data_IF_878325067368
#
_entry.id   IF_878325067368
#
_cell.length_a   1.000
_cell.length_b   1.000
_cell.length_c   1.000
_cell.angle_alpha   90.00
_cell.angle_beta   90.00
_cell.angle_gamma   90.00
#
_symmetry.space_group_name_H-M   'P 1'
#
loop_
_entity.id
_entity.type
_entity.pdbx_description
1 polymer ?
#
# COMPACT_ATOMS: atom_id res chain seq x y z
N UNK A 1 34.83 -4.00 23.89
CA UNK A 1 34.12 -4.84 22.86
C UNK A 1 33.81 -3.93 21.73
N UNK A 2 34.85 -4.35 20.40
CA UNK A 2 34.46 -3.38 19.11
C UNK A 2 33.06 -3.38 18.75
N UNK A 3 33.01 -2.73 17.47
CA UNK A 3 31.75 -3.06 16.87
C UNK A 3 31.43 -3.95 16.02
N UNK A 4 32.92 -5.09 15.08
CA UNK A 4 32.74 -6.07 15.31
C UNK A 4 32.28 -7.04 15.88
N UNK A 5 32.41 -7.05 17.04
CA UNK A 5 32.24 -8.11 17.69
C UNK A 5 30.73 -8.15 18.58
N UNK A 6 30.40 -6.83 18.65
CA UNK A 6 28.69 -6.84 18.60
C UNK A 6 27.95 -7.07 17.85
N UNK A 7 28.32 -6.62 16.67
CA UNK A 7 27.72 -7.17 15.29
C UNK A 7 27.76 -8.49 15.41
N UNK A 8 28.45 -9.14 15.20
CA UNK A 8 28.73 -10.65 15.06
C UNK A 8 27.88 -11.04 16.34
N UNK A 9 27.96 -10.71 17.82
CA UNK A 9 27.05 -11.22 18.60
C UNK A 9 25.30 -10.95 18.08
N UNK A 10 25.05 -9.96 18.11
CA UNK A 10 23.78 -9.69 17.54
C UNK A 10 23.15 -10.70 16.51
N UNK A 11 24.00 -10.77 15.22
CA UNK A 11 23.85 -11.64 13.99
C UNK A 11 23.43 -13.18 14.70
N UNK A 12 24.47 -13.68 15.31
CA UNK A 12 24.33 -15.08 15.67
C UNK A 12 23.08 -15.13 16.95
N UNK A 13 22.80 -14.19 17.81
CA UNK A 13 21.75 -13.91 18.54
C UNK A 13 20.44 -14.37 17.71
N UNK A 14 20.36 -13.60 16.69
CA UNK A 14 19.14 -13.91 15.72
C UNK A 14 19.14 -15.06 14.73
N UNK A 15 19.92 -15.50 14.50
CA UNK A 15 19.95 -16.55 14.11
C UNK A 15 19.63 -18.02 14.84
N UNK A 16 20.32 -17.77 15.94
CA UNK A 16 19.69 -18.76 16.79
C UNK A 16 18.98 -18.95 18.07
N UNK A 17 18.17 -17.46 17.73
CA UNK A 17 16.63 -17.43 18.68
C UNK A 17 15.77 -17.98 18.27
N UNK A 18 14.87 -18.98 18.42
CA UNK A 18 13.90 -19.56 18.13
C UNK A 18 12.30 -18.63 18.13
N UNK A 19 11.86 -18.32 17.04
CA UNK A 19 10.73 -17.67 16.86
C UNK A 19 8.94 -18.92 17.68
N UNK A 20 8.81 -17.56 18.33
CA UNK A 20 7.19 -18.26 18.83
C UNK A 20 6.69 -17.14 17.58
N UNK A 21 5.71 -18.20 16.77
CA UNK A 21 5.08 -17.40 15.26
C UNK A 21 3.82 -17.77 16.21
N UNK A 22 2.73 -16.95 16.02
CA UNK A 22 1.47 -16.87 16.54
C UNK A 22 0.48 -16.36 15.77
N UNK A 23 -0.36 -17.22 15.18
CA UNK A 23 -1.74 -16.59 14.00
C UNK A 23 -2.39 -15.01 15.00
N UNK A 24 -2.43 -13.96 14.34
CA UNK A 24 -2.38 -13.07 14.56
C UNK A 24 -3.72 -12.65 14.28
N UNK A 25 -5.42 -12.32 15.11
CA UNK A 25 -6.37 -11.89 14.38
C UNK A 25 -6.93 -10.35 14.67
N UNK A 26 -5.57 -9.68 14.89
CA UNK A 26 -5.99 -8.51 14.91
C UNK A 26 -4.28 -7.65 14.17
N UNK A 27 -4.61 -6.84 13.59
CA UNK A 27 -2.73 -5.71 13.40
C UNK A 27 -2.03 -5.64 14.34
N UNK A 28 -0.70 -6.54 14.45
CA UNK A 28 0.11 -6.45 15.73
C UNK A 28 0.70 -4.72 15.71
N UNK A 29 0.74 -4.10 16.67
CA UNK A 29 1.34 -2.83 17.09
C UNK A 29 3.14 -3.44 18.22
N UNK A 30 3.69 -2.26 17.91
CA UNK A 30 4.93 -2.35 18.63
C UNK A 30 4.94 -3.35 19.80
N UNK A 31 3.90 -3.50 20.59
CA UNK A 31 4.12 -3.64 22.14
C UNK A 31 3.65 -5.37 22.14
N UNK A 32 2.98 -5.63 20.65
CA UNK A 32 2.99 -7.25 20.32
C UNK A 32 3.95 -7.95 19.74
N UNK A 33 5.26 -7.32 19.63
CA UNK A 33 6.19 -8.01 18.89
C UNK A 33 7.34 -7.92 19.71
N UNK A 34 8.75 -8.67 19.46
CA UNK A 34 10.12 -8.09 20.48
C UNK A 34 10.74 -8.80 19.19
N UNK A 35 11.96 -8.31 19.59
CA UNK A 35 13.14 -8.56 18.59
C UNK A 35 13.30 -9.68 18.32
N UNK A 36 13.55 -10.53 19.53
CA UNK A 36 13.92 -11.33 19.61
C UNK A 36 12.64 -12.80 19.86
N UNK A 37 12.41 -13.12 18.80
CA UNK A 37 10.85 -14.45 19.65
C UNK A 37 10.02 -14.32 19.11
N UNK A 38 9.01 -13.07 19.50
CA UNK A 38 7.54 -12.90 19.47
C UNK A 38 7.43 -12.76 18.07
N UNK A 39 6.50 -13.50 16.72
CA UNK A 39 6.39 -13.22 15.59
C UNK A 39 4.86 -13.31 15.40
N UNK A 40 4.01 -12.09 14.01
CA UNK A 40 2.99 -12.14 14.44
C UNK A 40 2.67 -13.05 13.10
N UNK A 41 1.49 -13.99 12.51
CA UNK A 41 1.69 -14.69 11.37
C UNK A 41 0.04 -14.04 11.29
N UNK A 42 0.04 -13.26 10.01
CA UNK A 42 -1.47 -12.86 9.53
C UNK A 42 -1.58 -13.40 8.26
N UNK A 43 -3.25 -13.23 8.24
CA UNK A 43 -3.84 -13.76 6.63
C UNK A 43 -4.65 -12.64 6.30
N UNK A 44 -4.16 -11.71 5.51
CA UNK A 44 -4.69 -10.62 5.81
C UNK A 44 -4.20 -9.75 3.95
N UNK A 45 -5.34 -9.03 3.69
CA UNK A 45 -5.04 -7.88 2.51
C UNK A 45 -4.28 -6.51 2.78
N UNK A 46 -3.12 -6.59 1.62
CA UNK A 46 -2.21 -5.64 1.87
C UNK A 46 -2.71 -4.56 0.56
N UNK A 47 -2.97 -3.14 0.89
CA UNK A 47 -2.78 -2.08 -0.30
C UNK A 47 -1.65 -0.87 0.17
N UNK A 48 -1.16 -0.84 -0.93
CA UNK A 48 0.31 0.09 -1.43
C UNK A 48 -0.79 0.88 -2.43
N UNK A 49 -0.26 2.24 -1.62
CA UNK A 49 -1.02 3.60 -3.01
C UNK A 49 0.40 4.32 -3.10
N UNK A 50 0.62 4.68 -4.30
CA UNK A 50 1.95 5.51 -4.31
C UNK A 50 1.51 6.54 -5.50
N UNK A 51 2.05 7.88 -5.14
CA UNK A 51 2.01 9.10 -5.89
C UNK A 51 3.13 8.78 -7.55
N UNK A 52 2.20 8.74 -8.49
CA UNK A 52 2.96 8.72 -9.87
C UNK A 52 4.09 10.12 -9.96
N UNK A 53 5.08 9.71 -10.28
CA UNK A 53 6.55 10.57 -10.58
C UNK A 53 6.97 11.51 -9.48
N UNK A 54 6.47 11.49 -8.71
CA UNK A 54 6.46 12.17 -7.21
C UNK A 54 8.21 13.03 -7.17
N UNK A 55 9.48 12.42 -7.63
CA UNK A 55 10.46 13.20 -8.19
C UNK A 55 10.40 14.12 -8.77
N UNK A 56 9.31 14.09 -10.25
CA UNK A 56 9.42 15.50 -10.54
C UNK A 56 8.55 16.55 -10.20
N UNK A 57 7.47 16.33 -9.15
CA UNK A 57 7.40 17.60 -8.32
C UNK A 57 7.97 18.17 -7.64
N UNK A 58 9.17 17.54 -6.57
CA UNK A 58 10.13 17.92 -6.10
C UNK A 58 11.36 18.98 -6.75
N UNK A 59 11.39 18.22 -8.23
CA UNK A 59 12.27 19.04 -8.90
C UNK A 59 11.83 20.22 -9.36
N UNK A 60 10.33 20.35 -9.76
CA UNK A 60 9.49 21.53 -10.41
C UNK A 60 8.95 22.61 -9.83
N UNK A 61 8.66 21.86 -8.59
CA UNK A 61 7.80 22.76 -7.72
C UNK A 61 8.60 23.61 -6.05
N UNK A 62 8.15 24.13 -5.68
CA UNK A 62 9.29 24.69 -4.45
C UNK A 62 8.48 23.75 -2.83
N UNK A 63 9.67 23.42 -2.53
CA UNK A 63 9.50 22.30 -1.44
C UNK A 63 8.23 22.88 -0.19
N UNK A 64 8.13 23.76 -0.23
CA UNK A 64 6.44 24.42 0.26
C UNK A 64 5.25 23.42 -0.64
N UNK A 65 5.16 23.88 -1.77
CA UNK A 65 4.23 23.39 -2.66
C UNK A 65 4.20 21.77 -2.75
N UNK A 66 4.90 21.31 -2.78
CA UNK A 66 5.19 20.15 -3.10
C UNK A 66 5.25 19.40 -1.38
N UNK A 67 5.26 19.50 -0.35
CA UNK A 67 5.13 19.30 1.06
C UNK A 67 3.86 19.24 1.05
N UNK A 68 3.01 20.61 1.02
CA UNK A 68 1.92 20.57 0.66
C UNK A 68 0.86 19.49 -0.13
N UNK A 69 1.42 19.36 -1.06
CA UNK A 69 0.39 17.84 -1.96
C UNK A 69 0.75 16.87 -1.28
N UNK A 70 2.31 16.15 -1.05
CA UNK A 70 2.33 15.29 -0.34
C UNK A 70 1.05 15.13 1.38
N UNK A 71 0.91 16.60 1.89
CA UNK A 71 0.01 16.24 2.79
C UNK A 71 -1.28 16.06 2.95
N UNK A 72 -1.95 16.30 1.85
CA UNK A 72 -3.23 16.17 0.88
C UNK A 72 -3.08 15.03 0.67
N UNK A 73 -2.18 14.61 -0.35
CA UNK A 73 -2.00 13.30 -1.07
C UNK A 73 -2.62 12.09 0.32
N UNK A 74 -1.02 11.78 1.39
CA UNK A 74 -1.69 10.90 2.07
C UNK A 74 -2.40 10.76 3.04
N UNK A 75 -3.00 12.06 3.78
CA UNK A 75 -4.10 12.23 4.37
C UNK A 75 -5.15 11.59 3.60
N UNK A 76 -5.50 12.11 2.46
CA UNK A 76 -6.70 12.06 1.66
C UNK A 76 -6.34 10.09 1.52
N UNK A 77 -5.68 9.48 1.25
CA UNK A 77 -5.54 8.39 0.60
C UNK A 77 -5.55 7.23 2.21
N UNK A 78 -4.81 7.53 3.39
CA UNK A 78 -5.16 7.25 4.78
C UNK A 78 -6.28 7.18 5.60
N UNK A 79 -7.08 8.50 5.04
CA UNK A 79 -8.35 8.66 5.36
C UNK A 79 -9.36 7.21 4.88
N UNK A 80 -9.34 7.14 3.65
CA UNK A 80 -9.73 6.25 2.71
C UNK A 80 -9.90 5.17 3.07
N UNK A 81 -8.40 4.31 3.41
CA UNK A 81 -8.07 3.39 4.24
C UNK A 81 -8.82 3.06 5.30
N UNK A 82 -8.75 4.24 6.10
CA UNK A 82 -9.09 3.76 7.75
C UNK A 82 -10.49 3.94 7.60
N UNK A 83 -11.28 4.49 7.09
CA UNK A 83 -12.92 4.33 6.82
C UNK A 83 -13.79 3.05 6.06
N UNK A 84 -13.05 2.56 5.68
CA UNK A 84 -12.98 1.10 4.58
C UNK A 84 -12.55 -0.27 6.21
N UNK A 85 -12.17 0.24 7.11
CA UNK A 85 -11.94 -0.82 8.21
C UNK A 85 -10.04 -1.17 8.19
N UNK A 86 -9.29 -0.54 7.08
CA UNK A 86 -8.11 -0.62 6.84
C UNK A 86 -7.09 -0.33 7.99
N UNK A 87 -5.82 -0.36 8.60
CA UNK A 87 -5.18 0.02 9.11
C UNK A 87 -3.78 0.70 8.51
N UNK A 88 -3.32 1.85 8.87
CA UNK A 88 -1.98 2.01 8.35
C UNK A 88 -0.82 1.74 9.26
N UNK A 89 -0.34 1.02 8.42
CA UNK A 89 1.26 0.45 8.86
C UNK A 89 2.45 0.62 8.53
N UNK A 90 2.68 1.59 7.56
CA UNK A 90 3.83 2.28 7.39
C UNK A 90 3.41 3.72 5.79
N UNK A 91 4.33 4.57 6.25
CA UNK A 91 4.42 5.52 5.18
C UNK A 91 5.74 5.37 4.56
N UNK A 92 6.17 5.49 3.43
CA UNK A 92 7.25 5.55 2.63
C UNK A 92 6.90 6.98 1.84
N UNK A 93 8.10 8.32 2.03
CA UNK A 93 7.66 9.35 1.54
C UNK A 93 6.52 9.76 0.53
N UNK A 94 6.36 9.45 -0.66
CA UNK A 94 4.83 9.37 -0.93
C UNK A 94 3.86 7.91 -1.30
N UNK A 95 4.11 7.16 -0.14
CA UNK A 95 3.49 5.93 -0.39
C UNK A 95 3.19 5.40 1.12
N UNK A 96 1.91 5.10 1.01
CA UNK A 96 1.21 4.53 2.07
C UNK A 96 1.01 3.28 2.21
N UNK A 97 0.98 2.69 2.90
CA UNK A 97 0.49 1.06 3.20
C UNK A 97 -0.57 0.60 4.08
N UNK A 98 -1.53 0.12 3.86
CA UNK A 98 -2.51 0.05 5.07
C UNK A 98 -2.29 -2.06 4.63
N UNK A 99 -3.14 -2.26 5.94
CA UNK A 99 -3.82 -3.94 5.99
C UNK A 99 -4.99 -3.73 6.22
N UNK A 100 -5.53 -4.74 5.63
CA UNK A 100 -7.27 -5.44 5.93
C UNK A 100 -6.97 -6.59 6.62
N UNK A 101 -7.83 -6.65 7.45
CA UNK A 101 -7.91 -8.22 8.01
C UNK A 101 -9.63 -8.76 8.12
N UNK A 102 -10.24 -9.60 8.38
CA UNK A 102 -11.13 -10.22 8.34
C UNK A 102 -12.02 -10.46 7.26
N UNK A 103 -13.25 -11.18 7.04
CA UNK A 103 -13.95 -11.61 6.21
C UNK A 103 -13.76 -10.59 4.23
N UNK A 104 -14.51 -9.41 5.07
CA UNK A 104 -14.58 -9.03 3.80
C UNK A 104 -13.01 -7.93 3.31
N UNK A 105 -12.18 -8.52 4.14
CA UNK A 105 -10.51 -7.81 3.58
C UNK A 105 -9.80 -7.77 2.59
N UNK A 106 -10.73 -8.08 1.52
CA UNK A 106 -10.52 -8.02 0.34
C UNK A 106 -11.27 -7.25 -0.94
N UNK A 107 -12.30 -7.39 -0.54
CA UNK A 107 -13.49 -6.20 -0.67
C UNK A 107 -13.01 -5.03 -0.32
N UNK A 108 -13.15 -4.65 0.91
CA UNK A 108 -13.07 -3.69 1.58
C UNK A 108 -11.76 -3.07 1.19
N UNK A 109 -10.51 -3.77 0.80
CA UNK A 109 -8.69 -3.03 0.41
C UNK A 109 -9.62 -2.52 -0.88
N UNK A 110 -10.28 -3.05 -2.02
CA UNK A 110 -10.45 -3.03 -3.12
C UNK A 110 -11.68 -1.75 -3.53
N UNK A 111 -12.54 -2.08 -2.78
CA UNK A 111 -13.09 -0.67 -2.87
C UNK A 111 -12.21 0.46 -2.08
N UNK A 112 -11.65 0.05 -1.11
CA UNK A 112 -10.44 1.93 -0.80
C UNK A 112 -9.61 2.05 -1.79
N UNK A 113 -9.22 0.83 -2.47
CA UNK A 113 -8.48 1.89 -3.95
C UNK A 113 -9.30 2.13 -5.08
N UNK A 114 -10.15 1.97 -5.18
CA UNK A 114 -11.08 2.91 -6.01
C UNK A 114 -11.75 3.97 -5.60
N UNK A 115 -12.35 3.94 -4.45
CA UNK A 115 -12.53 5.58 -3.57
C UNK A 115 -11.23 6.15 -3.67
N UNK A 116 -9.97 5.56 -3.76
CA UNK A 116 -8.62 6.59 -3.74
C UNK A 116 -8.91 7.26 -5.06
N UNK A 117 -8.83 6.58 -6.64
CA UNK A 117 -9.21 7.02 -7.42
C UNK A 117 -10.16 7.98 -7.48
N UNK A 118 -10.82 7.76 -6.73
CA UNK A 118 -12.15 8.81 -7.27
C UNK A 118 -11.51 10.00 -6.24
N UNK A 119 -10.83 10.17 -5.02
CA UNK A 119 -10.50 11.42 -4.31
C UNK A 119 -9.18 11.95 -5.33
N UNK A 120 -8.37 11.01 -5.76
CA UNK A 120 -7.20 11.68 -6.49
C UNK A 120 -7.61 12.51 -7.65
N UNK A 121 -8.64 11.76 -8.82
CA UNK A 121 -9.29 12.28 -9.84
C UNK A 121 -10.05 13.48 -10.22
N UNK A 122 -11.31 13.54 -8.64
CA UNK A 122 -12.38 14.19 -8.84
C UNK A 122 -11.83 15.74 -7.87
N UNK A 123 -11.35 15.05 -6.74
CA UNK A 123 -10.88 15.91 -5.46
C UNK A 123 -9.69 16.87 -5.55
N UNK A 124 -8.71 15.82 -5.27
CA UNK A 124 -7.38 16.12 -4.67
C UNK A 124 -6.52 17.22 -6.04
N UNK A 125 -7.16 16.67 -7.33
CA UNK A 125 -6.36 17.06 -8.14
C UNK A 125 -6.70 18.81 -8.62
N UNK A 126 -8.12 18.76 -8.81
CA UNK A 126 -8.67 19.88 -8.86
C UNK A 126 -8.60 20.37 -8.34
N UNK A 127 -8.57 20.43 -7.09
CA UNK A 127 -8.22 21.31 -5.64
C UNK A 127 -7.25 22.15 -5.67
N UNK A 128 -5.80 20.76 -5.87
CA UNK A 128 -4.75 21.30 -5.54
C UNK A 128 -4.15 22.13 -7.04
N UNK A 129 -4.67 21.86 -7.95
CA UNK A 129 -4.33 22.60 -9.26
C UNK A 129 -4.93 23.92 -9.39
N UNK A 130 -6.03 24.30 -8.32
CA UNK A 130 -6.85 25.30 -8.45
C UNK A 130 -6.15 26.75 -7.45
N UNK A 131 -5.41 26.07 -6.71
CA UNK A 131 -4.97 26.63 -5.64
C UNK A 131 -3.79 26.94 -6.12
N UNK A 132 -2.74 26.20 -6.04
CA UNK A 132 -1.11 26.55 -6.43
C UNK A 132 -1.33 26.87 -8.33
N UNK A 133 -0.79 28.21 -8.23
CA UNK A 133 -0.67 28.40 -10.37
C UNK A 133 0.34 27.38 -10.75
N UNK A 134 1.32 27.30 -10.00
CA UNK A 134 2.92 26.94 -10.03
C UNK A 134 2.30 25.56 -10.26
N UNK A 135 1.55 24.64 -10.13
CA UNK A 135 1.29 23.39 -10.13
C UNK A 135 0.78 23.24 -11.81
N UNK A 136 -0.08 23.96 -12.11
CA UNK A 136 -0.56 23.98 -13.36
C UNK A 136 0.56 24.48 -14.74
N UNK A 137 1.39 24.89 -13.75
CA UNK A 137 2.20 25.62 -14.89
C UNK A 137 3.57 24.73 -15.49
N UNK A 138 3.95 23.71 -14.05
CA UNK A 138 5.10 22.81 -14.30
C UNK A 138 4.66 22.13 -15.00
N UNK A 139 3.60 21.63 -15.78
CA UNK A 139 3.47 20.40 -15.88
C UNK A 139 3.31 19.02 -15.69
N UNK A 140 3.44 19.11 -14.49
CA UNK A 140 3.05 17.80 -13.37
C UNK A 140 1.97 17.58 -13.03
N UNK A 141 1.54 16.45 -13.41
CA UNK A 141 0.27 15.80 -13.14
C UNK A 141 -0.11 15.25 -11.71
N UNK A 142 -0.32 15.10 -11.04
CA UNK A 142 -1.43 14.45 -10.06
C UNK A 142 -1.90 13.47 -10.46
N UNK A 143 -1.24 12.22 -10.11
CA UNK A 143 -1.82 10.81 -10.75
C UNK A 143 -1.05 9.92 -9.35
N UNK A 144 -1.46 8.83 -9.55
CA UNK A 144 -1.42 7.24 -8.53
C UNK A 144 -1.50 6.41 -8.93
N UNK A 145 -0.92 5.30 -8.54
CA UNK A 145 -1.40 3.78 -8.27
C UNK A 145 -1.47 3.06 -7.19
N UNK A 146 -2.28 2.09 -7.13
CA UNK A 146 -2.81 1.13 -6.08
C UNK A 146 -2.32 -0.16 -6.57
N UNK A 147 -1.69 -0.79 -5.89
CA UNK A 147 -1.65 -2.28 -5.39
C UNK A 147 -2.48 -3.22 -4.67
N UNK A 148 -3.02 -4.02 -4.78
CA UNK A 148 -3.58 -4.78 -3.74
C UNK A 148 -3.43 -6.46 -3.74
N UNK A 149 -2.97 -7.24 -2.78
CA UNK A 149 -2.55 -8.43 -2.58
C UNK A 149 -2.76 -8.89 -1.29
N UNK A 150 -3.09 -10.45 -0.89
CA UNK A 150 -3.94 -10.78 -0.37
C UNK A 150 -3.22 -12.37 0.15
N UNK A 151 -3.22 -12.73 1.64
CA UNK A 151 -2.60 -14.21 1.54
C UNK A 151 -1.78 -13.91 3.07
N UNK A 152 -1.32 -14.79 3.47
CA UNK A 152 -0.44 -14.84 4.26
C UNK A 152 1.27 -14.22 4.76
N UNK A 153 1.17 -13.74 5.70
CA UNK A 153 2.80 -13.09 5.71
C UNK A 153 2.78 -12.69 7.50
N UNK A 154 4.43 -12.54 7.71
CA UNK A 154 4.88 -12.61 8.85
C UNK A 154 4.64 -10.89 9.16
N UNK A 155 4.77 -10.66 10.63
CA UNK A 155 5.25 -9.09 11.05
C UNK A 155 6.13 -9.54 12.11
N UNK A 156 6.98 -8.94 11.95
CA UNK A 156 8.79 -8.83 12.54
C UNK A 156 8.92 -7.75 12.92
N UNK A 157 9.43 -7.72 14.13
CA UNK A 157 9.87 -6.46 14.91
C UNK A 157 11.52 -6.26 14.36
N UNK A 158 11.83 -5.15 13.63
CA UNK A 158 13.22 -5.35 13.29
C UNK A 158 14.09 -4.30 13.48
N UNK A 159 15.32 -4.01 13.80
CA UNK A 159 16.04 -2.77 13.88
C UNK A 159 16.75 -2.36 15.37
N UNK A 160 17.28 -1.37 15.96
CA UNK A 160 17.65 -1.44 17.34
C UNK A 160 16.31 -1.04 18.25
N UNK A 161 17.17 -1.61 19.72
CA UNK A 161 16.04 -1.25 20.72
C UNK A 161 15.35 0.02 20.81
N UNK A 162 15.98 0.85 20.47
CA UNK A 162 15.63 2.32 20.54
C UNK A 162 15.25 2.96 19.23
N UNK A 163 15.72 2.37 18.11
CA UNK A 163 15.08 2.64 16.84
C UNK A 163 14.48 1.08 15.99
N UNK A 164 13.50 0.81 16.23
CA UNK A 164 12.88 -0.51 15.23
C UNK A 164 11.60 -0.04 14.77
N UNK A 165 10.97 -1.01 13.90
CA UNK A 165 9.72 -0.89 13.23
C UNK A 165 9.26 -1.97 13.04
N UNK A 166 8.16 -2.43 12.45
CA UNK A 166 7.41 -3.91 11.96
C UNK A 166 7.49 -3.36 10.46
N UNK A 167 8.48 -5.20 10.37
CA UNK A 167 8.72 -5.62 8.76
C UNK A 167 7.76 -6.57 8.35
N UNK A 168 7.36 -6.50 7.48
CA UNK A 168 5.85 -7.70 6.44
C UNK A 168 6.98 -8.31 6.06
N UNK A 169 6.70 -9.43 6.10
CA UNK A 169 7.27 -10.45 5.50
C UNK A 169 6.84 -11.47 4.39
N UNK A 170 6.53 -11.37 3.65
CA UNK A 170 5.70 -12.11 2.98
C UNK A 170 5.63 -11.70 1.26
N UNK A 171 4.95 -12.64 0.40
CA UNK A 171 4.17 -12.20 -0.94
C UNK A 171 3.20 -11.33 -0.75
N UNK A 172 2.42 -11.25 -0.18
CA UNK A 172 1.64 -9.65 -0.32
C UNK A 172 1.67 -8.59 0.17
N UNK A 173 2.85 -8.34 0.82
CA UNK A 173 3.27 -6.95 0.84
C UNK A 173 4.37 -6.45 -0.26
N UNK A 174 5.22 -7.01 -0.35
CA UNK A 174 5.42 -6.94 -1.59
C UNK A 174 5.08 -6.73 -3.32
N UNK A 175 4.21 -7.93 -3.09
CA UNK A 175 3.59 -7.65 -4.90
C UNK A 175 2.49 -6.53 -4.86
N UNK A 176 2.02 -6.06 -3.78
CA UNK A 176 1.08 -5.14 -3.55
C UNK A 176 2.15 -3.69 -3.78
N UNK A 177 2.80 -3.60 -3.33
CA UNK A 177 4.05 -2.88 -3.68
C UNK A 177 4.55 -2.48 -5.16
N UNK A 178 4.35 -3.72 -5.60
CA UNK A 178 4.80 -3.82 -7.47
C UNK A 178 4.33 -3.20 -8.37
N UNK A 179 2.64 -3.94 -7.82
CA UNK A 179 1.33 -3.59 -8.49
C UNK A 179 1.55 -2.09 -8.47
N UNK A 180 1.94 -0.93 -7.22
CA UNK A 180 1.90 0.22 -6.87
C UNK A 180 2.69 0.97 -8.03
N UNK A 181 3.74 0.04 -8.24
CA UNK A 181 4.40 1.28 -9.06
C UNK A 181 4.67 1.19 -10.77
N UNK A 182 3.42 0.32 -10.96
CA UNK A 182 2.98 0.31 -12.33
C UNK A 182 2.79 1.77 -12.57
N UNK A 183 3.27 2.04 -14.30
CA UNK A 183 3.18 3.30 -14.70
C UNK A 183 2.57 4.02 -15.87
N UNK A 184 1.04 3.04 -16.02
CA UNK A 184 0.17 3.02 -16.67
C UNK A 184 -0.30 4.20 -16.60
N UNK A 185 -1.01 5.16 -17.59
CA UNK A 185 -1.49 6.08 -17.50
C UNK A 185 -3.06 6.20 -17.44
N UNK A 186 -3.75 5.04 -18.02
CA UNK A 186 -5.01 4.67 -17.94
C UNK A 186 -5.41 3.83 -16.96
N UNK A 187 -5.00 3.30 -16.81
CA UNK A 187 -5.18 2.02 -15.15
C UNK A 187 -4.68 2.88 -14.03
N UNK A 188 -5.13 2.82 -12.67
CA UNK A 188 -4.55 3.40 -11.84
C UNK A 188 -4.89 2.56 -10.10
N UNK A 189 -5.21 1.04 -10.72
CA UNK A 189 -5.84 0.25 -9.73
C UNK A 189 -5.05 -1.38 -10.36
N UNK A 190 -4.28 -2.10 -9.44
CA UNK A 190 -4.24 -3.66 -9.69
C UNK A 190 -4.08 -4.07 -8.44
N UNK A 191 -4.93 -5.28 -8.60
CA UNK A 191 -5.17 -6.14 -7.61
C UNK A 191 -5.07 -7.91 -8.20
N UNK A 192 -4.24 -8.96 -7.47
CA UNK A 192 -3.71 -10.05 -7.72
C UNK A 192 -5.21 -10.79 -8.30
N UNK A 193 -5.40 -11.86 -9.07
CA UNK A 193 -6.28 -12.71 -9.21
C UNK A 193 -6.55 -13.65 -8.19
N UNK A 194 -5.88 -13.40 -7.09
CA UNK A 194 -6.12 -14.07 -5.90
C UNK A 194 -7.31 -13.09 -5.48
N UNK A 195 -6.88 -12.24 -5.56
CA UNK A 195 -8.08 -10.98 -4.84
C UNK A 195 -9.00 -11.04 -5.62
N UNK A 196 -9.26 -10.90 -6.97
CA UNK A 196 -10.15 -10.76 -7.72
C UNK A 196 -11.14 -11.83 -7.76
N UNK A 197 -10.29 -13.09 -6.86
CA UNK A 197 -11.68 -14.09 -6.84
C UNK A 197 -12.58 -14.33 -6.01
N UNK A 198 -11.77 -13.47 -5.19
CA UNK A 198 -12.22 -12.83 -3.35
C UNK A 198 -13.29 -11.77 -3.23
N UNK A 199 -13.51 -10.91 -4.41
CA UNK A 199 -14.35 -9.89 -4.41
C UNK A 199 -15.94 -10.29 -4.04
N UNK A 200 -16.96 -9.62 -3.18
CA UNK A 200 -17.90 -9.55 -3.62
C UNK A 200 -18.13 -9.00 -4.54
N UNK A 201 -19.86 -8.55 -5.11
CA UNK A 201 -20.29 -8.24 -6.35
C UNK A 201 -20.24 -6.78 -6.10
N UNK A 202 -20.20 -5.63 -5.30
CA UNK A 202 -19.89 -4.39 -5.17
C UNK A 202 -18.24 -3.91 -5.88
N UNK A 203 -17.57 -4.70 -4.89
CA UNK A 203 -16.28 -4.65 -5.84
C UNK A 203 -15.97 -5.00 -7.24
N UNK A 204 -16.45 -5.86 -7.58
CA UNK A 204 -16.21 -6.68 -9.09
C UNK A 204 -17.25 -5.60 -9.97
N UNK A 205 -18.09 -5.15 -9.39
CA UNK A 205 -19.49 -4.68 -11.12
C UNK A 205 -19.80 -3.39 -10.26
N UNK A 206 -19.60 -2.51 -11.17
CA UNK A 206 -20.73 -1.17 -11.40
C UNK A 206 -20.93 -0.15 -12.62
N UNK A 207 -20.72 1.05 -12.32
CA UNK A 207 -21.61 1.78 -13.44
C UNK A 207 -23.11 1.54 -13.44
N UNK A 208 -23.56 2.47 -14.40
CA UNK A 208 -25.14 2.03 -14.76
C UNK A 208 -25.91 0.77 -15.44
N UNK A 209 -24.74 0.50 -15.60
CA UNK A 209 -25.29 -1.13 -16.51
C UNK A 209 -24.69 -2.17 -15.59
N UNK A 210 -24.59 -2.12 -14.62
CA UNK A 210 -23.55 -2.83 -13.33
C UNK A 210 -22.39 -3.77 -14.19
N UNK A 211 -21.51 -3.48 -14.81
CA UNK A 211 -20.53 -3.78 -16.13
C UNK A 211 -19.53 -4.13 -14.65
N UNK A 212 -18.51 -5.22 -15.58
CA UNK A 212 -17.72 -5.85 -14.89
C UNK A 212 -16.56 -4.66 -15.08
N UNK A 213 -16.06 -4.43 -13.57
CA UNK A 213 -14.94 -2.88 -13.62
C UNK A 213 -13.28 -3.33 -13.89
N UNK A 214 -13.45 -4.76 -14.00
CA UNK A 214 -11.59 -5.38 -13.85
C UNK A 214 -11.70 -5.70 -15.57
N UNK A 215 -10.03 -5.58 -15.74
CA UNK A 215 -9.56 -5.84 -17.17
C UNK A 215 -7.82 -7.00 -16.69
N UNK A 216 -8.25 -8.04 -17.52
CA UNK A 216 -7.59 -9.16 -16.47
C UNK A 216 -5.63 -8.86 -17.71
N UNK A 217 -5.00 -8.92 -17.10
CA UNK A 217 -3.64 -9.06 -17.91
C UNK A 217 -2.94 -9.77 -17.00
N UNK A 218 -1.44 -10.05 -18.29
CA UNK A 218 0.16 -10.93 -16.96
C UNK A 218 0.57 -9.65 -17.03
N UNK A 219 1.28 -10.28 -16.22
CA UNK A 219 2.04 -9.45 -14.97
C UNK A 219 3.07 -9.94 -14.62
N UNK A 220 4.79 -9.86 -15.06
CA UNK A 220 5.73 -10.31 -14.67
C UNK A 220 5.88 -10.40 -13.52
N UNK A 221 6.25 -11.24 -12.48
CA UNK A 221 6.54 -11.11 -11.35
C UNK A 221 7.74 -11.82 -10.91
N UNK A 222 8.75 -11.85 -10.22
CA UNK A 222 10.17 -12.76 -10.28
C UNK A 222 10.26 -13.27 -11.73
N UNK A 223 10.15 -14.55 -12.00
CA UNK A 223 10.06 -15.73 -12.77
C UNK A 223 8.90 -16.19 -12.93
N UNK A 224 8.09 -16.04 -12.48
CA UNK A 224 6.77 -16.18 -12.71
C UNK A 224 6.07 -15.36 -13.68
N UNK A 225 4.80 -15.68 -14.01
CA UNK A 225 3.89 -14.69 -15.11
C UNK A 225 2.35 -15.00 -14.02
N UNK A 226 2.20 -13.74 -13.80
CA UNK A 226 0.79 -13.82 -12.76
C UNK A 226 -0.38 -13.10 -13.87
N UNK A 227 -1.69 -13.79 -13.48
CA UNK A 227 -2.44 -13.31 -13.81
C UNK A 227 -3.08 -12.20 -12.95
N UNK A 228 -3.06 -11.04 -13.36
CA UNK A 228 -3.58 -9.54 -12.25
C UNK A 228 -4.88 -9.14 -13.32
N UNK A 229 -5.73 -8.42 -12.56
CA UNK A 229 -7.01 -7.32 -13.05
C UNK A 229 -6.61 -5.95 -13.14
N UNK A 230 -6.54 -5.06 -13.46
CA UNK A 230 -6.96 -3.76 -13.45
C UNK A 230 -7.93 -2.81 -14.13
N UNK A 231 -8.00 -1.65 -12.94
CA UNK A 231 -9.00 -0.94 -13.29
C UNK A 231 -9.24 0.53 -13.42
N UNK A 232 -9.52 1.03 -14.47
CA UNK A 232 -9.89 2.69 -14.62
C UNK A 232 -10.84 3.10 -13.80
N UNK A 233 -11.85 2.42 -13.14
CA UNK A 233 -13.04 2.73 -12.56
C UNK A 233 -12.66 3.52 -11.18
N UNK A 234 -13.60 4.24 -10.65
CA UNK A 234 -13.55 5.15 -9.34
C UNK A 234 -15.01 4.62 -8.52
N UNK A 235 -15.08 4.92 -7.51
CA UNK A 235 -16.18 4.61 -6.74
C UNK A 235 -16.22 5.99 -5.47
N UNK A 236 -17.23 6.59 -5.86
CA UNK A 236 -17.16 8.20 -5.15
C UNK A 236 -18.15 8.10 -3.91
N UNK A 237 -18.25 8.72 -2.72
CA UNK A 237 -18.43 8.83 -1.82
C UNK A 237 -18.90 10.35 -1.21
#
# INVERSE_FOLDING_TARGET
MTLSDDLKSKVKQFMESPWDVRQATIIPNDSNLTLTGKVAKLDATVIYADMRSSSKLVDELTQRVAGKIYQSFLYSLASIIKSNGGEITAYDGDRVMGIFIGNYKNSSATISALMINHAVSNILKPMLEGHFKSLGESGFEISHCVGVDTGSFLAVKAGLRSANDIVWIGRPPNLAAKLSEIRETVYSTYITDKVFQALDDPAKYGGKANELMWEQRNYGYLDENLIIHRSKYYWSF
#
